data_IF_280660079844
#
_entry.id   IF_280660079844
#
_cell.length_a   1.000
_cell.length_b   1.000
_cell.length_c   1.000
_cell.angle_alpha   90.00
_cell.angle_beta   90.00
_cell.angle_gamma   90.00
#
_symmetry.space_group_name_H-M   'P 1'
#
loop_
_entity.id
_entity.type
_entity.pdbx_description
1 polymer ?
#
# COMPACT_ATOMS: atom_id res chain seq x y z
N UNK A 1 -21.34 -23.60 41.39
CA UNK A 1 -20.77 -24.78 40.74
C UNK A 1 -20.69 -23.73 38.78
N UNK A 2 -19.84 -22.80 39.40
CA UNK A 2 -18.65 -23.41 38.05
C UNK A 2 -18.23 -23.58 36.68
N UNK A 3 -17.77 -22.17 36.67
CA UNK A 3 -17.07 -22.16 35.13
C UNK A 3 -15.70 -21.25 35.15
N UNK A 4 -15.05 -21.82 34.32
CA UNK A 4 -13.61 -21.72 33.67
C UNK A 4 -12.71 -20.71 34.55
N UNK A 5 -11.68 -21.61 35.16
CA UNK A 5 -10.37 -22.30 33.90
C UNK A 5 -9.93 -21.40 32.84
N UNK A 6 -9.47 -20.48 32.61
CA UNK A 6 -8.43 -20.18 31.38
C UNK A 6 -7.55 -19.25 31.18
N UNK A 7 -6.30 -19.31 31.23
CA UNK A 7 -5.36 -18.73 30.80
C UNK A 7 -5.08 -17.25 30.95
N UNK A 8 -3.89 -16.99 32.01
CA UNK A 8 -2.64 -16.68 31.10
C UNK A 8 -1.96 -14.88 30.98
N UNK A 9 -1.78 -14.22 32.04
CA UNK A 9 -0.95 -12.81 31.44
C UNK A 9 0.29 -12.88 31.62
N UNK A 10 0.70 -13.37 30.33
CA UNK A 10 1.92 -13.44 29.91
C UNK A 10 3.01 -12.13 30.27
N UNK A 11 3.51 -11.89 30.68
CA UNK A 11 3.88 -10.75 31.12
C UNK A 11 5.44 -10.85 29.98
N UNK A 12 5.92 -9.88 28.73
CA UNK A 12 6.52 -10.20 27.99
C UNK A 12 7.70 -9.66 29.01
N UNK A 13 9.27 -10.29 28.14
CA UNK A 13 10.14 -10.09 28.86
C UNK A 13 11.60 -9.08 28.88
N UNK A 14 10.95 -7.66 27.86
CA UNK A 14 11.92 -7.01 27.19
C UNK A 14 12.10 -6.00 27.91
N UNK A 15 11.76 -6.34 29.58
CA UNK A 15 12.05 -4.66 30.17
C UNK A 15 13.95 -4.39 31.03
N UNK A 16 14.33 -5.85 30.94
CA UNK A 16 15.26 -5.51 31.54
C UNK A 16 16.51 -6.90 31.22
N UNK A 17 17.59 -6.32 30.28
CA UNK A 17 18.85 -6.95 30.21
C UNK A 17 19.35 -6.79 29.28
N UNK A 18 20.98 -6.38 28.64
CA UNK A 18 21.97 -5.69 29.53
C UNK A 18 23.10 -5.04 28.45
N UNK A 19 22.97 -3.66 28.20
CA UNK A 19 24.38 -3.70 27.61
C UNK A 19 25.42 -4.13 27.76
N UNK A 20 26.37 -5.12 27.39
CA UNK A 20 27.52 -5.34 27.12
C UNK A 20 28.27 -5.68 25.56
N UNK A 21 29.19 -5.23 25.36
CA UNK A 21 29.73 -4.66 23.78
C UNK A 21 31.08 -6.13 23.92
N UNK A 22 31.12 -7.03 22.98
CA UNK A 22 32.36 -7.12 22.16
C UNK A 22 33.11 -6.49 21.28
N UNK A 23 33.84 -5.80 21.06
CA UNK A 23 34.69 -4.90 19.98
C UNK A 23 35.52 -6.49 19.30
N UNK A 24 35.04 -6.66 17.94
CA UNK A 24 35.21 -7.26 16.71
C UNK A 24 35.40 -6.97 15.30
N UNK A 25 36.62 -6.41 14.89
CA UNK A 25 37.49 -5.05 14.15
C UNK A 25 36.94 -5.63 12.78
N UNK A 26 36.27 -4.35 11.78
CA UNK A 26 35.94 -3.78 10.48
C UNK A 26 36.86 -4.67 9.00
N UNK A 27 36.98 -5.50 8.58
CA UNK A 27 37.52 -6.13 7.67
C UNK A 27 36.79 -6.44 6.76
N UNK A 28 36.89 -6.08 5.15
CA UNK A 28 36.75 -6.82 3.79
C UNK A 28 35.28 -7.10 3.59
N UNK A 29 34.93 -5.95 3.25
CA UNK A 29 34.62 -5.68 1.46
C UNK A 29 33.66 -4.61 1.19
N UNK A 30 34.62 -3.51 0.20
CA UNK A 30 34.49 -2.64 -0.27
C UNK A 30 32.78 -3.03 -1.53
N UNK A 31 31.88 -2.47 -1.09
CA UNK A 31 30.59 -2.47 -2.58
C UNK A 31 31.42 -0.78 -2.41
N UNK A 32 31.46 -0.42 -3.65
CA UNK A 32 31.76 0.58 -3.89
C UNK A 32 30.00 1.19 -4.15
N UNK A 33 29.50 1.56 -3.43
CA UNK A 33 28.43 2.38 -4.18
C UNK A 33 28.06 3.71 -4.42
N UNK A 34 28.84 4.21 -5.55
CA UNK A 34 28.84 5.14 -5.76
C UNK A 34 27.85 5.02 -7.24
N UNK A 35 26.99 6.22 -7.30
CA UNK A 35 25.87 6.61 -8.20
C UNK A 35 25.06 5.91 -8.98
N UNK A 36 24.12 5.89 -8.24
CA UNK A 36 22.69 6.07 -8.47
C UNK A 36 22.04 7.91 -7.66
N UNK A 37 23.10 8.50 -7.59
CA UNK A 37 22.10 9.73 -6.98
C UNK A 37 21.25 10.46 -8.19
N UNK A 38 20.35 9.57 -8.41
CA UNK A 38 19.66 10.22 -9.42
C UNK A 38 18.02 10.04 -8.92
N UNK A 39 17.56 9.74 -7.67
CA UNK A 39 15.88 10.65 -6.71
C UNK A 39 16.04 11.86 -7.52
N UNK A 40 15.82 12.45 -8.19
CA UNK A 40 15.76 13.83 -8.50
C UNK A 40 14.36 14.13 -7.47
N UNK A 41 14.54 14.14 -6.33
CA UNK A 41 13.45 14.95 -5.28
C UNK A 41 13.05 16.57 -6.69
N UNK A 42 11.60 16.18 -7.28
CA UNK A 42 11.41 17.47 -7.90
C UNK A 42 9.50 16.93 -7.16
N UNK A 43 9.42 16.84 -5.77
CA UNK A 43 8.13 17.17 -5.42
C UNK A 43 8.38 18.53 -5.02
N UNK A 44 8.11 19.21 -6.41
CA UNK A 44 7.26 20.67 -6.02
C UNK A 44 5.53 20.15 -5.20
N UNK A 45 5.97 21.08 -3.28
CA UNK A 45 4.81 20.58 -3.19
C UNK A 45 3.33 20.61 -3.80
N UNK A 46 2.94 19.32 -4.25
CA UNK A 46 2.11 19.40 -4.51
C UNK A 46 0.59 19.40 -3.36
N UNK A 47 0.26 19.98 -3.25
CA UNK A 47 -1.09 20.00 -2.09
C UNK A 47 -1.82 18.93 -2.19
N UNK A 48 -2.32 18.46 -3.01
CA UNK A 48 -2.80 17.11 -3.72
C UNK A 48 -2.08 15.81 -3.95
N UNK A 49 -1.49 14.81 -3.24
CA UNK A 49 -0.82 13.94 -4.25
C UNK A 49 -1.31 13.25 -5.03
N UNK A 50 -2.79 13.06 -4.76
CA UNK A 50 -3.89 12.29 -5.54
C UNK A 50 -3.76 13.03 -7.39
N UNK A 51 -3.04 14.04 -7.59
CA UNK A 51 -2.97 15.02 -8.48
C UNK A 51 -1.43 14.41 -9.01
N UNK A 52 -0.73 14.26 -8.44
CA UNK A 52 0.58 14.16 -8.99
C UNK A 52 1.08 12.57 -9.08
N UNK A 53 0.22 11.32 -8.07
CA UNK A 53 0.80 10.16 -8.71
C UNK A 53 1.09 9.99 -9.76
N UNK A 54 1.92 8.90 -10.10
CA UNK A 54 1.95 8.36 -11.42
C UNK A 54 0.89 7.04 -11.81
N UNK A 55 0.66 7.26 -13.24
CA UNK A 55 -0.13 6.21 -13.70
C UNK A 55 0.11 4.81 -13.10
N UNK A 56 1.03 4.60 -12.88
CA UNK A 56 1.07 2.67 -12.65
C UNK A 56 0.46 2.78 -10.85
N UNK A 57 0.86 3.55 -10.15
CA UNK A 57 0.43 3.94 -8.56
C UNK A 57 -1.46 3.71 -8.74
N UNK A 58 -2.15 4.91 -9.22
CA UNK A 58 -3.56 5.13 -9.66
C UNK A 58 -3.74 4.11 -9.89
N UNK A 59 -3.21 3.06 -11.11
CA UNK A 59 -3.72 1.60 -11.66
C UNK A 59 -3.79 0.56 -10.48
N UNK A 60 -2.78 0.75 -9.68
CA UNK A 60 -2.29 -0.22 -8.47
C UNK A 60 -3.76 -0.14 -7.34
N UNK A 61 -3.81 1.67 -7.09
CA UNK A 61 -5.12 1.46 -6.27
C UNK A 61 -6.39 0.96 -7.30
N UNK A 62 -6.64 1.09 -8.50
CA UNK A 62 -7.65 0.61 -8.58
C UNK A 62 -7.94 -0.92 -8.53
N UNK A 63 -7.01 -1.53 -8.85
CA UNK A 63 -6.80 -3.30 -8.27
C UNK A 63 -7.36 -3.46 -6.79
N UNK A 64 -6.80 -3.05 -6.13
CA UNK A 64 -7.07 -2.99 -4.70
C UNK A 64 -8.52 -2.19 -4.37
N UNK A 65 -8.96 -1.72 -5.09
CA UNK A 65 -10.42 -1.27 -5.10
C UNK A 65 -11.49 -2.24 -5.47
N UNK A 66 -10.93 -3.43 -6.01
CA UNK A 66 -11.69 -4.01 -6.86
C UNK A 66 -12.39 -5.47 -5.84
N UNK A 67 -13.32 -5.60 -5.91
CA UNK A 67 -13.18 -6.66 -4.50
C UNK A 67 -12.95 -7.95 -5.67
N UNK A 68 -12.37 -9.36 -4.66
CA UNK A 68 -11.75 -10.48 -5.35
C UNK A 68 -12.95 -11.03 -5.84
N UNK A 69 -12.71 -11.89 -7.00
CA UNK A 69 -13.02 -12.65 -7.93
C UNK A 69 -13.88 -14.01 -7.28
N UNK A 70 -15.24 -14.26 -6.84
CA UNK A 70 -16.26 -13.97 -7.87
C UNK A 70 -16.98 -12.43 -7.59
N UNK A 71 -17.12 -11.70 -6.33
CA UNK A 71 -17.88 -10.75 -6.36
C UNK A 71 -17.16 -9.86 -7.54
N UNK A 72 -18.41 -8.92 -7.56
CA UNK A 72 -18.36 -8.15 -8.75
C UNK A 72 -18.77 -6.52 -8.08
N UNK A 73 -17.99 -5.42 -8.54
CA UNK A 73 -18.41 -4.32 -7.76
C UNK A 73 -19.83 -3.50 -8.19
N UNK A 74 -20.50 -2.84 -7.88
CA UNK A 74 -21.63 -2.35 -7.91
C UNK A 74 -21.68 -1.54 -9.28
N UNK A 75 -22.58 -1.27 -10.10
CA UNK A 75 -22.53 0.06 -11.00
C UNK A 75 -22.65 1.15 -10.40
N UNK A 76 -23.43 1.50 -9.42
CA UNK A 76 -23.71 2.52 -8.92
C UNK A 76 -22.79 2.40 -6.82
N UNK A 77 -23.05 3.69 -6.89
CA UNK A 77 -22.40 3.58 -5.20
C UNK A 77 -21.05 3.80 -5.05
N UNK A 78 -20.50 3.77 -4.04
CA UNK A 78 -19.43 4.66 -3.15
C UNK A 78 -17.89 3.18 -3.63
N UNK A 79 -18.80 2.16 -3.85
CA UNK A 79 -18.19 1.12 -4.37
C UNK A 79 -17.84 0.74 -6.00
N UNK A 80 -18.17 1.74 -6.85
CA UNK A 80 -18.69 1.74 -7.98
C UNK A 80 -17.42 2.02 -8.22
N UNK A 81 -16.66 1.10 -9.31
CA UNK A 81 -15.42 2.03 -10.31
C UNK A 81 -15.58 3.49 -11.00
N UNK A 82 -17.13 2.90 -11.50
CA UNK A 82 -17.54 4.53 -12.37
C UNK A 82 -17.10 5.94 -10.73
N UNK A 83 -17.15 5.64 -9.61
CA UNK A 83 -16.77 6.65 -9.02
C UNK A 83 -14.76 6.96 -8.79
N UNK A 84 -14.19 6.26 -9.06
CA UNK A 84 -13.13 6.57 -9.20
C UNK A 84 -12.56 7.48 -11.07
N UNK A 85 -13.35 7.43 -11.83
CA UNK A 85 -13.31 8.41 -13.22
C UNK A 85 -14.23 9.63 -12.58
N UNK A 86 -14.61 10.21 -11.35
CA UNK A 86 -14.77 11.38 -10.84
C UNK A 86 -14.49 11.89 -10.28
N UNK A 87 -12.86 11.93 -9.83
CA UNK A 87 -11.66 11.75 -8.82
C UNK A 87 -10.98 13.30 -9.61
N UNK A 88 -11.04 13.40 -10.96
CA UNK A 88 -10.25 13.98 -11.64
C UNK A 88 -9.84 13.27 -12.59
N UNK A 89 -9.87 14.12 -13.83
CA UNK A 89 -9.58 14.08 -15.05
C UNK A 89 -8.68 12.40 -15.45
N UNK A 90 -7.24 12.75 -14.85
CA UNK A 90 -6.41 11.77 -15.20
C UNK A 90 -6.42 10.44 -14.68
N UNK A 91 -7.65 10.34 -13.42
CA UNK A 91 -8.13 9.24 -12.94
C UNK A 91 -9.25 8.63 -14.06
N UNK A 92 -9.73 9.59 -14.60
CA UNK A 92 -11.12 8.78 -15.43
C UNK A 92 -10.11 8.30 -16.63
N UNK A 93 -9.03 9.02 -17.20
CA UNK A 93 -8.56 8.47 -18.85
C UNK A 93 -7.33 7.15 -18.14
N UNK A 94 -6.94 6.98 -16.95
CA UNK A 94 -6.69 5.59 -16.33
C UNK A 94 -7.42 4.65 -16.06
N UNK A 95 -8.97 4.99 -15.54
CA UNK A 95 -9.94 3.59 -15.12
C UNK A 95 -10.23 3.52 -16.93
N UNK A 96 -10.76 4.52 -17.78
CA UNK A 96 -11.02 4.07 -19.18
C UNK A 96 -10.22 3.40 -20.12
N UNK A 97 -8.63 3.24 -19.17
CA UNK A 97 -7.36 2.67 -20.20
C UNK A 97 -7.40 1.21 -19.80
N UNK A 98 -7.62 0.22 -18.69
CA UNK A 98 -8.01 -0.42 -17.90
C UNK A 98 -9.23 -1.55 -18.18
N UNK A 99 -9.20 -2.19 -18.65
CA UNK A 99 -9.94 -3.54 -18.98
C UNK A 99 -10.34 -4.10 -18.18
N UNK A 100 -9.26 -4.86 -17.23
CA UNK A 100 -9.48 -5.45 -15.74
C UNK A 100 -10.70 -4.70 -15.06
N UNK A 101 -10.56 -3.45 -14.78
CA UNK A 101 -11.29 -2.59 -14.00
C UNK A 101 -13.23 -2.88 -14.20
N UNK A 102 -13.03 -2.86 -15.64
CA UNK A 102 -14.45 -3.26 -16.42
C UNK A 102 -15.14 -4.46 -16.56
N UNK A 103 -14.21 -5.66 -16.39
CA UNK A 103 -14.36 -7.41 -16.58
C UNK A 103 -15.81 -7.95 -15.89
N UNK A 104 -15.74 -7.22 -14.85
CA UNK A 104 -16.90 -7.34 -14.20
C UNK A 104 -17.86 -6.61 -13.61
N UNK A 105 -18.91 -6.02 -13.64
CA UNK A 105 -19.76 -5.29 -13.04
C UNK A 105 -21.06 -5.63 -12.95
N UNK A 106 -21.52 -5.37 -11.88
CA UNK A 106 -23.06 -5.98 -11.53
C UNK A 106 -24.08 -5.08 -11.98
N UNK A 107 -25.11 -5.62 -12.63
CA UNK A 107 -26.41 -4.63 -13.25
C UNK A 107 -27.19 -5.54 -12.58
N UNK A 108 -27.60 -4.46 -11.40
CA UNK A 108 -28.31 -4.67 -10.44
C UNK A 108 -28.74 -5.81 -9.65
#
# INVERSE_FOLDING_TARGET
>A
METSTGAQNARLPWSQEAVEGASLVPDHSRIEIEDALQTKAHSDASTYPVLTLPAKLVSEIFIHFLPAYPKRPPIKGVLSPFTLGQICRTWRDIALSMPRLWRAVEMF
#
